data_IF_158436264998
#
_entry.id   IF_158436264998
#
_cell.length_a   1.000
_cell.length_b   1.000
_cell.length_c   1.000
_cell.angle_alpha   90.00
_cell.angle_beta   90.00
_cell.angle_gamma   90.00
#
_symmetry.space_group_name_H-M   'P 1'
#
loop_
_entity.id
_entity.type
_entity.pdbx_description
1 polymer ?
#
# COMPACT_ATOMS: atom_id res chain seq x y z
N UNK A 1 4.70 8.10 -10.52
CA UNK A 1 5.05 6.55 -11.50
C UNK A 1 4.09 6.25 -12.04
N UNK A 2 4.39 5.67 -13.21
CA UNK A 2 2.81 5.01 -13.83
C UNK A 2 2.33 4.26 -13.29
N UNK A 3 1.46 3.81 -13.34
CA UNK A 3 0.48 3.18 -12.99
C UNK A 3 0.73 1.35 -13.31
N UNK A 4 1.09 0.76 -14.53
CA UNK A 4 1.65 -0.65 -14.71
C UNK A 4 2.97 -0.64 -13.52
N UNK A 5 3.44 0.22 -13.72
CA UNK A 5 5.00 0.25 -12.81
C UNK A 5 4.86 -0.26 -11.80
N UNK A 6 3.74 0.18 -10.83
CA UNK A 6 3.26 -0.22 -9.37
C UNK A 6 2.68 -1.30 -9.11
N UNK A 7 1.82 -1.77 -10.34
CA UNK A 7 1.21 -2.84 -10.07
C UNK A 7 2.28 -4.31 -10.20
N UNK A 8 3.66 -4.00 -11.19
CA UNK A 8 4.45 -5.07 -11.42
C UNK A 8 5.51 -5.19 -10.09
N UNK A 9 5.79 -4.58 -8.92
CA UNK A 9 5.80 -4.55 -7.90
C UNK A 9 5.58 -5.58 -6.87
N UNK A 10 4.61 -5.72 -7.16
CA UNK A 10 3.89 -7.01 -6.58
C UNK A 10 3.39 -7.99 -6.82
N UNK A 11 3.42 -9.14 -5.95
CA UNK A 11 2.96 -10.54 -6.21
C UNK A 11 1.50 -10.63 -6.00
N UNK A 12 0.36 -11.03 -6.88
CA UNK A 12 -0.91 -11.39 -7.07
C UNK A 12 -1.45 -12.82 -6.75
N UNK A 13 -2.49 -12.77 -5.60
CA UNK A 13 -2.80 -14.18 -5.43
C UNK A 13 -4.56 -14.08 -5.31
N UNK A 14 -5.59 -14.64 -5.86
CA UNK A 14 -6.52 -14.59 -5.52
C UNK A 14 -7.26 -13.76 -3.92
N UNK A 15 -8.14 -13.26 -3.60
CA UNK A 15 -8.23 -12.52 -2.26
C UNK A 15 -8.99 -11.61 -1.95
N UNK A 16 -9.79 -11.57 -0.90
CA UNK A 16 -10.58 -10.26 -0.81
C UNK A 16 -9.58 -8.88 -0.11
N UNK A 17 -9.87 -7.87 -1.26
CA UNK A 17 -9.63 -6.25 -0.78
C UNK A 17 -9.89 -6.43 0.77
N UNK A 18 -9.21 -6.12 1.08
CA UNK A 18 -9.63 -5.06 2.67
C UNK A 18 -10.28 -3.62 2.30
N UNK A 19 -10.08 -2.86 1.51
CA UNK A 19 -10.86 -1.25 1.23
C UNK A 19 -12.03 -1.89 0.66
N UNK A 20 -12.29 -2.85 0.02
CA UNK A 20 -13.54 -3.24 -0.92
C UNK A 20 -13.67 -4.13 -0.85
N UNK A 21 -14.54 -5.43 0.43
CA UNK A 21 -15.02 -6.45 0.77
C UNK A 21 -16.12 -6.69 -0.48
N UNK A 22 -16.81 -6.33 -0.93
CA UNK A 22 -18.46 -6.41 -1.52
C UNK A 22 -17.85 -6.43 -2.74
N UNK A 23 -16.52 -6.71 -3.39
CA UNK A 23 -15.86 -6.75 -4.74
C UNK A 23 -15.79 -8.49 -4.97
N UNK A 24 -15.98 -9.32 -3.38
CA UNK A 24 -15.61 -10.63 -3.86
C UNK A 24 -13.98 -10.57 -3.98
N UNK A 25 -13.96 -11.97 -4.19
CA UNK A 25 -12.68 -12.57 -4.80
C UNK A 25 -11.97 -11.59 -5.99
N UNK A 26 -10.75 -11.37 -6.31
CA UNK A 26 -10.03 -10.12 -6.90
C UNK A 26 -8.59 -10.76 -6.71
N UNK A 27 -7.99 -10.33 -7.85
CA UNK A 27 -6.57 -11.00 -7.49
C UNK A 27 -6.13 -9.39 -6.65
N UNK A 28 -5.27 -9.91 -5.49
CA UNK A 28 -4.89 -9.11 -4.71
C UNK A 28 -3.08 -9.27 -4.29
N UNK A 29 -2.43 -7.63 -3.65
CA UNK A 29 -1.39 -8.12 -3.05
C UNK A 29 -1.06 -7.99 -1.87
N UNK A 30 -0.36 -8.78 -0.84
CA UNK A 30 0.22 -8.05 -0.21
C UNK A 30 0.56 -6.85 0.33
N UNK A 31 0.08 -5.84 0.81
CA UNK A 31 0.54 -4.37 0.90
C UNK A 31 1.16 -3.66 2.44
N UNK A 32 1.02 -4.81 3.32
CA UNK A 32 1.82 -4.67 4.87
C UNK A 32 0.64 -5.85 5.85
N UNK A 33 1.43 -5.74 6.74
CA UNK A 33 1.16 -6.85 8.17
C UNK A 33 0.97 -5.46 9.15
N UNK A 34 0.14 -5.65 9.57
CA UNK A 34 -0.21 -5.08 10.53
C UNK A 34 -0.03 -5.56 12.06
N UNK A 35 -0.10 -4.99 13.21
CA UNK A 35 0.05 -5.50 14.75
C UNK A 35 -1.39 -4.81 15.31
N UNK A 36 -2.66 -4.82 15.29
CA UNK A 36 -3.92 -4.04 16.12
C UNK A 36 -3.34 -4.44 17.72
N UNK A 37 -4.53 -2.91 18.30
CA UNK A 37 -3.76 -3.60 19.74
C UNK A 37 -4.73 -4.18 20.19
N UNK A 38 -5.58 -4.48 19.55
CA UNK A 38 -6.26 -5.64 20.28
C UNK A 38 -5.68 -7.40 20.11
N UNK A 39 -4.24 -7.20 19.64
CA UNK A 39 -3.70 -8.48 19.68
C UNK A 39 -3.89 -9.19 18.11
N UNK A 40 -2.53 -9.75 18.04
CA UNK A 40 -2.28 -10.22 16.69
C UNK A 40 -1.34 -10.08 15.69
N UNK A 41 -1.50 -10.35 14.35
CA UNK A 41 -0.72 -9.89 13.16
C UNK A 41 -1.82 -10.25 11.99
N UNK A 42 -2.29 -8.82 11.69
CA UNK A 42 -3.21 -9.44 10.28
C UNK A 42 -2.02 -8.88 9.14
N UNK A 43 -2.54 -9.61 7.98
CA UNK A 43 -2.30 -9.61 7.05
C UNK A 43 -3.30 -8.60 6.13
N UNK A 44 -2.62 -7.63 5.78
CA UNK A 44 -3.84 -6.61 4.67
C UNK A 44 -3.15 -6.94 3.73
N UNK A 45 -4.09 -7.32 2.36
CA UNK A 45 -3.97 -7.03 1.15
C UNK A 45 -5.29 -6.61 0.55
N UNK A 46 -5.26 -6.14 -0.83
CA UNK A 46 -5.50 -5.14 -1.65
C UNK A 46 -5.32 -5.54 -3.24
N UNK A 47 -6.78 -4.72 -3.79
CA UNK A 47 -6.33 -4.81 -5.09
C UNK A 47 -5.95 -3.91 -5.77
N UNK A 48 -5.92 -4.19 -7.04
CA UNK A 48 -5.06 -3.27 -7.81
C UNK A 48 -5.16 -2.00 -7.69
N UNK A 49 -6.47 -1.20 -8.05
CA UNK A 49 -6.69 0.08 -7.61
C UNK A 49 -6.50 0.35 -5.99
N UNK A 50 -6.42 -0.76 -5.36
CA UNK A 50 -6.45 0.24 -3.74
C UNK A 50 -4.27 0.04 -3.56
N UNK A 51 -3.80 -0.76 -4.32
CA UNK A 51 -2.19 -0.51 -4.16
C UNK A 51 -2.02 0.99 -5.00
N UNK A 52 -2.74 1.06 -5.92
CA UNK A 52 -1.58 2.15 -6.56
C UNK A 52 -2.09 3.49 -6.14
N UNK A 53 -3.25 3.78 -5.18
CA UNK A 53 -3.89 4.59 -4.19
C UNK A 53 -2.84 5.11 -3.34
N UNK A 54 -2.44 3.43 -2.68
CA UNK A 54 -1.27 3.75 -1.66
C UNK A 54 -0.08 4.07 -1.75
N UNK A 55 0.71 3.66 -2.69
CA UNK A 55 1.68 4.08 -3.17
C UNK A 55 1.99 5.74 -3.70
N UNK A 56 0.84 5.97 -4.44
CA UNK A 56 0.24 7.51 -4.57
C UNK A 56 0.48 8.26 -3.04
N UNK A 57 -0.10 7.72 -2.57
CA UNK A 57 -0.21 8.54 -1.07
C UNK A 57 1.17 8.38 -0.46
N UNK A 58 2.11 7.19 -0.16
CA UNK A 58 2.98 6.92 0.25
C UNK A 58 3.90 7.98 -0.18
N UNK A 59 4.27 7.93 -1.62
CA UNK A 59 5.00 8.81 -2.96
C UNK A 59 4.77 10.32 -2.34
N UNK A 60 3.53 10.98 -2.06
CA UNK A 60 2.92 12.00 -1.70
C UNK A 60 3.37 12.44 -0.25
N UNK A 61 3.40 11.64 0.62
CA UNK A 61 4.03 11.63 1.87
C UNK A 61 5.18 11.63 2.03
N UNK A 62 6.25 10.91 1.46
CA UNK A 62 7.49 11.54 0.78
C UNK A 62 8.22 12.55 0.44
N UNK A 63 7.28 13.21 -0.91
CA UNK A 63 7.74 14.20 -1.07
C UNK A 63 7.23 15.69 -0.61
N UNK A 64 6.54 15.83 0.58
CA UNK A 64 6.25 16.32 1.72
C UNK A 64 7.58 16.23 2.53
N UNK A 65 7.31 15.34 3.24
CA UNK A 65 8.67 14.92 4.46
C UNK A 65 9.92 15.54 3.63
N UNK A 66 10.08 15.74 2.11
CA UNK A 66 11.51 16.55 2.25
C UNK A 66 11.04 18.11 1.73
N UNK A 67 10.36 18.48 1.93
CA UNK A 67 9.83 19.90 1.62
C UNK A 67 10.28 20.80 3.11
N UNK A 68 9.63 19.81 4.03
CA UNK A 68 9.93 20.41 6.09
C UNK A 68 11.02 20.07 5.76
N UNK A 69 11.83 20.87 5.58
CA UNK A 69 13.52 20.88 5.42
C UNK A 69 14.24 20.95 6.67
N UNK A 70 15.01 19.81 6.82
CA UNK A 70 16.44 19.59 7.29
C UNK A 70 17.38 19.24 5.98
N UNK A 71 18.13 20.05 5.22
CA UNK A 71 19.61 19.39 4.82
C UNK A 71 20.59 19.21 5.96
N UNK A 72 21.53 18.63 5.34
CA UNK A 72 22.80 17.95 5.96
C UNK A 72 23.96 18.73 7.47
N UNK A 73 24.12 18.16 8.13
CA UNK A 73 25.92 18.54 8.42
C UNK A 73 26.46 17.58 9.22
N UNK A 74 27.29 16.87 9.21
CA UNK A 74 28.62 16.94 10.08
C UNK A 74 29.11 15.23 10.19
#
# INVERSE_FOLDING_TARGET
MDRQQILDLYEWEPGICFRHPNKGEVPTAHVETVRPAAGGIQDIRACAECVVAIELARAAAAARRTDDGQPEAG
#
